data_IF_558175283022
#
_entry.id   IF_558175283022
#
_cell.length_a   1.000
_cell.length_b   1.000
_cell.length_c   1.000
_cell.angle_alpha   90.00
_cell.angle_beta   90.00
_cell.angle_gamma   90.00
#
_symmetry.space_group_name_H-M   'P 1'
#
loop_
_entity.id
_entity.type
_entity.pdbx_description
1 polymer ?
#
# COMPACT_ATOMS: atom_id res chain seq x y z
N UNK A 1 -12.73 -12.35 7.96
CA UNK A 1 -12.94 -13.34 6.85
C UNK A 1 -12.51 -12.48 6.01
N UNK A 2 -11.35 -13.09 4.83
CA UNK A 2 -11.04 -12.76 3.71
C UNK A 2 -11.99 -12.76 2.40
N UNK A 3 -12.94 -11.91 2.41
CA UNK A 3 -13.66 -11.65 1.13
C UNK A 3 -13.03 -11.90 -0.11
N UNK A 4 -11.55 -12.32 -0.11
CA UNK A 4 -10.77 -12.71 -1.79
C UNK A 4 -10.85 -13.60 -2.04
N UNK A 5 -11.37 -14.96 -0.66
CA UNK A 5 -12.05 -16.38 -0.89
C UNK A 5 -13.03 -16.76 -1.94
N UNK A 6 -13.91 -15.64 -2.09
CA UNK A 6 -15.02 -15.56 -2.72
C UNK A 6 -14.81 -14.96 -4.18
N UNK A 7 -13.92 -14.57 -4.69
CA UNK A 7 -13.40 -14.31 -5.93
C UNK A 7 -12.19 -14.68 -6.45
N UNK A 8 -12.12 -14.31 -7.72
CA UNK A 8 -10.68 -14.82 -8.85
C UNK A 8 -9.78 -13.54 -8.07
N UNK A 9 -8.62 -14.16 -8.24
CA UNK A 9 -7.22 -13.28 -7.64
C UNK A 9 -6.89 -12.01 -8.51
N UNK A 10 -7.59 -12.22 -9.40
CA UNK A 10 -7.27 -10.49 -9.97
C UNK A 10 -7.96 -9.58 -9.84
N UNK A 11 -9.23 -9.65 -8.77
CA UNK A 11 -9.78 -9.14 -8.57
C UNK A 11 -9.73 -8.75 -7.01
N UNK A 12 -9.13 -9.04 -6.47
CA UNK A 12 -8.68 -9.31 -5.09
C UNK A 12 -8.39 -7.72 -4.70
N UNK A 13 -7.61 -6.99 -5.50
CA UNK A 13 -7.20 -5.49 -5.01
C UNK A 13 -8.47 -4.86 -5.39
N UNK A 14 -9.22 -4.63 -6.09
CA UNK A 14 -11.04 -4.15 -6.35
C UNK A 14 -11.64 -4.27 -5.21
N UNK A 15 -12.13 -5.75 -4.92
CA UNK A 15 -12.67 -6.01 -3.67
C UNK A 15 -12.41 -5.72 -2.55
N UNK A 16 -11.40 -6.00 -2.09
CA UNK A 16 -10.80 -5.51 -0.90
C UNK A 16 -10.67 -3.87 -0.71
N UNK A 17 -11.07 -3.41 -2.36
CA UNK A 17 -11.26 -1.67 -2.15
C UNK A 17 -12.44 -1.32 -1.60
N UNK A 18 -13.32 -2.26 -2.27
CA UNK A 18 -14.91 -1.98 -2.20
C UNK A 18 -15.09 -2.13 -0.32
N UNK A 19 -14.35 -2.91 -0.20
CA UNK A 19 -14.10 -3.36 1.49
C UNK A 19 -13.93 -1.85 2.20
N UNK A 20 -13.00 -1.53 2.16
CA UNK A 20 -12.45 -0.68 2.86
C UNK A 20 -12.92 0.87 2.36
N UNK A 21 -14.25 0.56 1.33
CA UNK A 21 -14.78 1.92 1.04
C UNK A 21 -15.90 1.99 2.23
N UNK A 22 -16.04 1.41 3.05
CA UNK A 22 -16.64 1.39 4.43
C UNK A 22 -16.61 2.56 5.29
N UNK A 23 -15.14 3.31 4.99
CA UNK A 23 -15.11 4.84 5.50
C UNK A 23 -16.24 5.81 4.99
N UNK A 24 -17.15 5.90 3.37
CA UNK A 24 -18.03 6.56 3.43
C UNK A 24 -19.26 6.76 4.17
N UNK A 25 -18.81 6.20 5.64
CA UNK A 25 -20.51 6.51 6.29
C UNK A 25 -19.36 7.69 7.20
N UNK A 26 -17.92 7.79 7.60
CA UNK A 26 -17.19 8.69 7.99
C UNK A 26 -17.45 10.35 7.38
N UNK A 27 -17.36 10.18 5.55
CA UNK A 27 -17.76 11.14 5.16
C UNK A 27 -19.37 11.98 5.65
N UNK A 28 -20.07 10.82 5.24
CA UNK A 28 -21.68 11.52 5.65
C UNK A 28 -21.55 11.84 7.01
N UNK A 29 -20.86 11.23 8.25
CA UNK A 29 -21.20 11.68 9.65
C UNK A 29 -20.42 13.42 9.73
N UNK A 30 -19.34 13.38 8.68
CA UNK A 30 -18.19 14.57 9.04
C UNK A 30 -20.05 15.67 8.49
N UNK A 31 -20.22 15.74 7.70
CA UNK A 31 -20.90 16.76 6.85
C UNK A 31 -22.70 16.67 7.51
N UNK A 32 -22.98 15.56 8.23
CA UNK A 32 -24.79 15.55 8.44
C UNK A 32 -24.61 16.15 9.44
N UNK A 33 -23.43 15.55 10.94
CA UNK A 33 -23.69 15.69 12.11
C UNK A 33 -23.38 17.34 12.55
N UNK A 34 -22.73 18.01 12.15
CA UNK A 34 -22.77 19.39 12.23
C UNK A 34 -23.94 19.82 11.88
N UNK A 35 -24.97 20.08 10.95
CA UNK A 35 -25.94 20.37 10.57
C UNK A 35 -27.02 19.88 11.58
N UNK A 36 -27.44 18.86 12.24
CA UNK A 36 -28.04 18.08 13.13
C UNK A 36 -27.67 18.89 14.10
N UNK A 37 -26.60 18.59 14.86
CA UNK A 37 -26.01 19.33 15.78
C UNK A 37 -26.28 20.52 16.06
N UNK A 38 -26.43 21.59 15.43
CA UNK A 38 -26.72 22.78 14.99
C UNK A 38 -28.60 23.28 15.25
N UNK A 39 -29.13 22.68 14.73
CA UNK A 39 -30.58 22.21 14.64
C UNK A 39 -31.43 21.74 15.89
N UNK A 40 -30.60 20.20 15.96
CA UNK A 40 -31.61 19.56 16.84
C UNK A 40 -30.86 18.91 18.30
N UNK A 41 -29.36 20.04 18.38
CA UNK A 41 -28.44 19.41 19.44
C UNK A 41 -27.54 18.21 19.46
N UNK A 42 -26.91 18.20 20.03
CA UNK A 42 -25.48 17.31 20.09
C UNK A 42 -26.20 15.82 20.48
N UNK A 43 -27.03 16.15 21.69
CA UNK A 43 -27.51 14.48 22.05
C UNK A 43 -28.37 13.85 21.23
N UNK A 44 -29.35 14.96 20.72
CA UNK A 44 -30.24 14.09 19.26
C UNK A 44 -29.69 13.98 18.37
N UNK A 45 -28.63 14.47 18.09
CA UNK A 45 -27.94 14.37 16.48
C UNK A 45 -27.34 12.98 17.01
N UNK A 46 -26.83 12.06 18.00
CA UNK A 46 -26.66 11.02 18.47
C UNK A 46 -27.48 10.20 18.63
N UNK A 47 -28.53 10.24 19.02
CA UNK A 47 -29.73 9.39 19.27
C UNK A 47 -30.15 9.07 17.40
N UNK A 48 -30.03 9.86 17.06
CA UNK A 48 -30.66 10.01 15.23
C UNK A 48 -29.64 9.07 15.11
N UNK A 49 -28.23 8.87 14.63
CA UNK A 49 -27.43 8.38 14.17
C UNK A 49 -27.63 6.41 14.91
N UNK A 50 -28.20 6.34 16.05
CA UNK A 50 -28.16 5.23 16.89
C UNK A 50 -29.22 4.21 15.59
N UNK A 51 -30.28 4.43 15.25
CA UNK A 51 -31.01 4.03 14.34
C UNK A 51 -30.63 3.30 13.13
N UNK A 52 -29.52 3.90 12.20
CA UNK A 52 -29.25 3.34 10.76
C UNK A 52 -27.70 2.22 11.72
N UNK A 53 -27.57 2.34 12.55
CA UNK A 53 -26.61 1.22 13.27
C UNK A 53 -27.54 0.05 14.18
N UNK A 54 -29.05 0.40 14.49
CA UNK A 54 -29.76 -0.78 14.95
C UNK A 54 -30.52 -1.25 13.81
N UNK A 55 -30.62 -0.68 12.34
CA UNK A 55 -31.36 -1.28 11.66
C UNK A 55 -29.82 -2.28 10.95
N UNK A 56 -29.09 -1.37 10.99
CA UNK A 56 -27.81 -2.49 10.56
C UNK A 56 -27.41 -4.07 11.27
N UNK A 57 -27.43 -3.74 12.32
CA UNK A 57 -27.59 -4.98 13.21
C UNK A 57 -28.75 -5.89 13.41
N UNK A 58 -30.04 -5.42 13.03
CA UNK A 58 -30.87 -5.71 12.76
C UNK A 58 -30.80 -6.87 11.31
N UNK A 59 -30.50 -5.79 9.99
CA UNK A 59 -30.21 -6.92 8.73
C UNK A 59 -29.03 -7.68 8.93
N UNK A 60 -28.00 -7.51 9.72
CA UNK A 60 -26.97 -8.95 10.01
C UNK A 60 -27.33 -9.91 10.68
N UNK A 61 -28.72 -9.34 12.08
CA UNK A 61 -29.32 -11.06 12.57
C UNK A 61 -30.22 -11.45 11.28
N UNK A 62 -30.77 -11.13 10.39
CA UNK A 62 -31.76 -11.95 9.59
C UNK A 62 -30.81 -12.11 8.15
N UNK A 63 -30.09 -11.68 7.94
CA UNK A 63 -29.65 -11.96 6.19
C UNK A 63 -28.02 -12.67 6.55
N UNK A 64 -27.49 -11.89 7.68
CA UNK A 64 -26.21 -12.72 7.79
C UNK A 64 -25.81 -14.10 7.49
N UNK A 65 -24.19 -14.41 7.05
CA UNK A 65 -24.41 -15.94 6.69
C UNK A 65 -24.27 -16.77 8.12
N UNK A 66 -24.56 -17.46 8.48
CA UNK A 66 -24.94 -18.57 9.45
C UNK A 66 -23.92 -19.69 8.98
N UNK A 67 -23.36 -20.18 7.65
CA UNK A 67 -23.08 -21.41 7.57
C UNK A 67 -21.40 -21.28 7.22
N UNK A 68 -20.64 -20.26 7.49
CA UNK A 68 -19.27 -20.05 7.34
C UNK A 68 -18.71 -20.58 8.89
N UNK A 69 -17.73 -21.35 8.23
CA UNK A 69 -16.86 -22.35 9.44
C UNK A 69 -15.78 -21.70 9.90
N UNK A 70 -15.71 -21.58 11.29
CA UNK A 70 -14.74 -21.42 12.44
C UNK A 70 -13.59 -21.94 11.98
N UNK A 71 -12.72 -20.59 12.19
CA UNK A 71 -11.58 -21.80 11.72
C UNK A 71 -10.97 -21.52 13.44
N UNK A 72 -10.82 -22.73 14.41
CA UNK A 72 -10.62 -22.85 15.34
C UNK A 72 -8.61 -23.14 15.71
N UNK A 73 -8.27 -21.89 15.17
CA UNK A 73 -6.45 -21.81 15.22
C UNK A 73 -6.47 -20.74 16.26
N UNK A 74 -5.33 -20.88 17.36
CA UNK A 74 -5.02 -19.88 18.48
C UNK A 74 -4.12 -18.68 17.45
N UNK A 75 -4.63 -17.69 18.30
CA UNK A 75 -3.84 -16.30 17.42
C UNK A 75 -2.68 -16.14 17.75
N UNK A 76 -1.90 -16.41 18.59
CA UNK A 76 -0.43 -16.81 18.78
C UNK A 76 0.09 -17.57 17.84
N UNK A 77 -0.35 -18.61 17.76
CA UNK A 77 0.14 -19.44 16.74
C UNK A 77 -0.30 -18.84 15.10
N UNK A 78 -1.12 -18.09 14.97
CA UNK A 78 -1.37 -17.51 13.67
C UNK A 78 -0.19 -16.55 13.28
N UNK A 79 0.12 -15.43 14.49
CA UNK A 79 0.69 -14.41 14.16
C UNK A 79 2.56 -15.20 14.40
N UNK A 80 2.99 -15.54 15.35
CA UNK A 80 3.89 -16.59 14.75
C UNK A 80 4.41 -17.24 13.59
N UNK A 81 3.26 -17.58 12.81
CA UNK A 81 3.47 -18.24 11.10
C UNK A 81 3.76 -16.75 10.19
N UNK A 82 3.56 -15.69 10.74
CA UNK A 82 3.67 -14.15 9.60
C UNK A 82 5.12 -13.80 10.00
N UNK A 83 5.26 -13.57 11.68
CA UNK A 83 6.03 -12.52 12.41
C UNK A 83 7.21 -12.32 11.70
N UNK A 84 8.58 -13.42 11.29
CA UNK A 84 9.54 -13.89 11.14
C UNK A 84 9.64 -13.24 9.37
N UNK A 85 8.57 -12.92 8.68
CA UNK A 85 8.18 -12.33 6.92
C UNK A 85 8.79 -10.82 6.96
N UNK A 86 9.69 -9.90 6.87
CA UNK A 86 10.13 -8.76 6.18
C UNK A 86 9.23 -8.33 6.15
N UNK A 87 8.48 -8.95 4.80
CA UNK A 87 7.17 -8.57 4.05
C UNK A 87 6.19 -7.86 4.88
N UNK A 88 5.51 -8.41 5.86
CA UNK A 88 4.80 -7.95 6.69
C UNK A 88 4.73 -6.94 7.19
N UNK A 89 6.37 -6.75 7.98
CA UNK A 89 6.58 -5.07 8.33
C UNK A 89 6.56 -4.05 7.36
N UNK A 90 6.89 -4.07 6.49
CA UNK A 90 7.34 -2.99 5.41
C UNK A 90 5.40 -2.86 4.87
N UNK A 91 4.40 -4.28 4.53
CA UNK A 91 3.32 -3.81 4.77
C UNK A 91 2.34 -2.94 5.53
N UNK A 92 2.55 -3.05 6.92
CA UNK A 92 2.31 -2.66 8.13
C UNK A 92 2.86 -1.15 8.08
N UNK A 93 3.94 -0.72 8.06
CA UNK A 93 4.74 0.07 7.92
C UNK A 93 3.89 1.55 7.04
N UNK A 94 3.77 1.02 5.56
CA UNK A 94 3.26 1.29 4.15
C UNK A 94 1.55 1.88 4.74
N UNK A 95 1.01 1.21 5.45
CA UNK A 95 -0.32 1.31 6.00
C UNK A 95 -0.85 2.46 6.91
N UNK A 96 0.24 2.11 7.97
CA UNK A 96 0.68 3.16 8.81
C UNK A 96 0.83 3.87 8.62
N UNK A 97 1.31 4.47 7.41
CA UNK A 97 1.85 6.16 6.89
C UNK A 97 0.37 6.39 6.04
N UNK A 98 -0.10 5.42 5.08
CA UNK A 98 -1.26 5.85 4.04
C UNK A 98 -2.11 6.25 4.94
N UNK A 99 -3.12 4.93 5.98
CA UNK A 99 -4.12 4.70 6.55
C UNK A 99 -4.18 6.46 7.56
N UNK A 100 -3.06 6.45 8.18
CA UNK A 100 -2.38 6.90 9.25
C UNK A 100 -2.61 8.55 8.78
N UNK A 101 -2.05 9.12 7.69
CA UNK A 101 -2.07 10.09 7.11
C UNK A 101 -3.57 10.45 6.91
N UNK A 102 -4.39 9.57 6.38
CA UNK A 102 -6.12 9.67 6.23
C UNK A 102 -6.92 10.12 7.65
N UNK A 103 -6.34 9.61 8.53
CA UNK A 103 -7.27 9.23 9.93
C UNK A 103 -5.98 10.69 10.44
N UNK A 104 -5.54 11.12 10.33
CA UNK A 104 -4.85 12.46 10.98
C UNK A 104 -5.39 13.74 10.14
N UNK A 105 -5.68 13.55 8.78
CA UNK A 105 -6.52 14.94 8.69
C UNK A 105 -8.15 15.00 8.37
N UNK A 106 -8.70 13.94 8.84
CA UNK A 106 -9.35 13.71 9.15
C UNK A 106 -9.85 14.29 10.33
N UNK A 107 -9.68 13.97 11.40
CA UNK A 107 -9.31 14.39 12.84
C UNK A 107 -8.96 16.12 12.85
N UNK A 108 -7.59 16.88 12.00
CA UNK A 108 -7.00 17.70 12.46
C UNK A 108 -7.44 18.75 11.40
N UNK A 109 -7.99 18.29 10.04
CA UNK A 109 -8.21 19.28 9.33
C UNK A 109 -9.77 20.43 9.53
N UNK A 110 -10.54 20.16 10.20
CA UNK A 110 -11.75 20.97 10.30
C UNK A 110 -11.24 21.80 11.49
N UNK A 111 -10.02 21.11 12.43
CA UNK A 111 -9.86 22.07 13.50
C UNK A 111 -8.85 23.47 13.11
N UNK A 112 -8.30 22.76 11.99
CA UNK A 112 -7.16 23.39 11.38
C UNK A 112 -7.80 25.12 10.83
N UNK A 113 -8.56 24.36 9.82
CA UNK A 113 -9.28 25.39 9.14
C UNK A 113 -9.80 26.70 9.35
N UNK A 114 -10.75 26.08 10.91
CA UNK A 114 -11.41 27.09 11.68
C UNK A 114 -10.26 27.95 12.44
N UNK A 115 -9.28 27.67 13.22
CA UNK A 115 -8.39 28.44 13.85
C UNK A 115 -7.36 28.73 12.60
N UNK A 116 -6.62 28.15 11.94
CA UNK A 116 -5.48 29.20 11.54
C UNK A 116 -6.19 29.91 10.30
N UNK A 117 -7.17 29.44 9.32
CA UNK A 117 -8.22 30.41 8.13
C UNK A 117 -9.11 30.89 8.75
N UNK A 118 -9.52 30.75 9.95
CA UNK A 118 -10.84 31.50 10.43
C UNK A 118 -12.23 31.08 9.69
N UNK A 119 -12.45 30.02 8.69
CA UNK A 119 -13.30 29.29 8.48
C UNK A 119 -14.38 29.36 9.55
N UNK A 120 -15.85 28.99 9.02
CA UNK A 120 -16.82 28.93 9.81
C UNK A 120 -16.75 27.01 9.87
N UNK A 121 -17.14 26.86 11.09
CA UNK A 121 -17.39 25.07 12.01
C UNK A 121 -17.97 24.48 10.53
N UNK A 122 -19.00 24.97 9.77
CA UNK A 122 -19.63 24.20 8.62
C UNK A 122 -19.14 24.14 7.26
N UNK A 123 -18.08 25.21 6.69
CA UNK A 123 -16.83 25.13 5.72
C UNK A 123 -15.89 24.34 5.76
N UNK A 124 -14.89 24.15 7.28
CA UNK A 124 -14.27 23.52 7.48
C UNK A 124 -15.09 21.82 7.57
N UNK A 125 -16.13 21.55 7.81
CA UNK A 125 -16.64 20.49 8.02
C UNK A 125 -16.67 19.77 6.32
N UNK A 126 -17.41 20.65 5.32
CA UNK A 126 -17.61 20.55 3.97
C UNK A 126 -16.30 20.14 3.50
N UNK A 127 -15.31 20.89 3.33
CA UNK A 127 -13.82 20.79 3.26
C UNK A 127 -12.83 18.86 3.41
N UNK A 128 -13.50 19.41 4.66
CA UNK A 128 -13.04 17.97 5.14
C UNK A 128 -13.80 16.72 4.83
N UNK A 129 -15.10 17.16 4.65
CA UNK A 129 -16.03 15.85 3.87
C UNK A 129 -15.44 15.88 2.03
N UNK A 130 -14.96 16.77 1.90
CA UNK A 130 -14.40 16.31 0.22
C UNK A 130 -13.47 15.55 0.24
N UNK A 131 -12.22 15.79 1.08
CA UNK A 131 -10.93 14.84 1.60
C UNK A 131 -11.37 13.71 1.67
N UNK A 132 -11.87 13.14 2.59
CA UNK A 132 -12.41 11.72 2.95
C UNK A 132 -13.48 11.31 1.55
N UNK A 133 -14.41 11.94 1.09
CA UNK A 133 -15.24 11.61 -0.23
C UNK A 133 -14.04 11.11 -1.40
N UNK A 134 -12.79 12.28 -1.71
CA UNK A 134 -11.94 11.51 -2.62
C UNK A 134 -11.02 10.21 -1.99
N UNK A 135 -10.68 10.71 -0.85
CA UNK A 135 -9.51 9.35 0.04
C UNK A 135 -10.36 7.89 -0.59
N UNK A 136 -11.73 8.00 0.06
CA UNK A 136 -12.64 7.26 -0.37
C UNK A 136 -12.86 6.32 -1.44
N UNK A 137 -13.19 7.05 -2.07
CA UNK A 137 -13.52 6.68 -3.66
C UNK A 137 -12.21 6.28 -4.35
N UNK A 138 -10.94 6.85 -4.35
CA UNK A 138 -9.12 6.30 -5.13
C UNK A 138 -9.16 5.13 -4.39
N UNK A 139 -9.79 4.90 -2.84
CA UNK A 139 -9.44 3.19 -2.67
C UNK A 139 -9.42 2.09 -3.48
N UNK A 140 -10.71 1.50 -3.99
CA UNK A 140 -10.77 1.26 -5.40
C UNK A 140 -10.32 0.77 -6.38
N UNK A 141 -9.98 1.95 -6.98
CA UNK A 141 -9.32 2.80 -7.48
C UNK A 141 -7.63 1.84 -7.58
N UNK A 142 -7.11 2.23 -6.31
CA UNK A 142 -5.84 2.21 -5.95
C UNK A 142 -5.96 0.43 -6.22
N UNK A 143 -7.08 -0.21 -5.64
CA UNK A 143 -7.04 -1.21 -5.39
C UNK A 143 -6.47 -2.41 -7.03
N UNK A 144 -7.41 -1.85 -7.90
CA UNK A 144 -7.82 -1.52 -9.64
C UNK A 144 -6.06 -1.72 -10.03
N UNK A 145 -5.91 -0.58 -9.79
CA UNK A 145 -4.79 -0.25 -10.58
C UNK A 145 -3.61 -1.25 -10.26
N UNK A 146 -3.70 -1.40 -8.68
CA UNK A 146 -2.60 -2.89 -8.18
C UNK A 146 -2.98 -3.74 -8.95
N UNK A 147 -4.15 -4.34 -9.43
CA UNK A 147 -4.39 -5.47 -10.08
C UNK A 147 -4.17 -5.17 -11.27
N UNK A 148 -3.79 -4.08 -11.93
CA UNK A 148 -3.45 -4.09 -13.28
C UNK A 148 -1.62 -3.83 -13.59
N UNK A 149 -1.19 -2.91 -12.59
CA UNK A 149 0.18 -2.49 -13.02
C UNK A 149 0.81 -3.25 -11.39
N UNK A 150 2.44 -2.93 -12.03
CA UNK A 150 3.05 -3.01 -10.80
C UNK A 150 2.59 -2.55 -9.41
N UNK A 151 2.18 -2.96 -8.44
CA UNK A 151 1.88 -2.49 -6.90
C UNK A 151 2.95 -1.54 -6.23
N UNK A 152 4.19 -1.70 -6.53
CA UNK A 152 5.23 -0.74 -6.23
C UNK A 152 5.10 0.36 -7.19
N UNK A 153 5.29 0.23 -8.20
CA UNK A 153 5.43 1.37 -8.71
C UNK A 153 4.16 2.55 -8.69
N UNK A 154 3.02 1.65 -8.09
CA UNK A 154 1.95 2.94 -7.72
C UNK A 154 2.12 3.27 -6.01
N UNK A 155 2.91 2.57 -5.18
CA UNK A 155 3.38 3.06 -4.31
C UNK A 155 4.26 4.16 -4.53
N UNK A 156 5.30 4.02 -5.27
CA UNK A 156 6.26 4.85 -5.33
C UNK A 156 5.49 6.42 -5.81
N UNK A 157 4.60 6.23 -6.58
CA UNK A 157 3.74 7.08 -6.86
C UNK A 157 3.34 7.77 -5.59
N UNK A 158 2.43 6.67 -5.02
CA UNK A 158 1.82 7.57 -3.71
C UNK A 158 2.81 8.25 -2.56
N UNK A 159 4.10 7.47 -2.40
CA UNK A 159 5.08 7.95 -1.33
C UNK A 159 6.03 8.91 -1.66
N UNK A 160 5.79 9.21 -3.02
CA UNK A 160 6.54 10.78 -3.61
C UNK A 160 5.01 11.73 -3.39
N UNK A 161 4.05 11.44 -3.71
CA UNK A 161 3.01 12.51 -3.89
C UNK A 161 2.94 12.81 -2.53
N UNK A 162 2.59 11.94 -0.89
CA UNK A 162 2.74 12.29 -0.11
C UNK A 162 3.89 13.09 0.61
N UNK A 163 4.85 12.31 0.20
CA UNK A 163 6.51 13.58 0.30
C UNK A 163 6.30 14.57 0.05
N UNK A 164 5.87 15.19 -0.91
CA UNK A 164 6.17 16.52 -1.89
C UNK A 164 4.71 17.15 -1.40
N UNK A 165 3.66 16.54 -0.64
CA UNK A 165 2.15 17.32 0.41
C UNK A 165 2.97 17.27 1.43
N UNK A 166 3.16 16.66 2.33
CA UNK A 166 3.92 16.87 3.64
C UNK A 166 5.15 18.22 3.58
N UNK A 167 5.87 18.59 2.50
CA UNK A 167 6.68 19.61 2.35
C UNK A 167 5.91 21.10 1.86
N UNK A 168 5.01 20.66 1.16
CA UNK A 168 3.98 21.83 0.42
C UNK A 168 3.54 22.49 2.10
N UNK A 169 2.89 21.58 2.61
CA UNK A 169 2.19 21.71 3.95
C UNK A 169 2.78 22.20 4.94
N UNK A 170 4.10 22.47 5.28
CA UNK A 170 5.24 22.44 6.33
C UNK A 170 5.48 24.19 5.88
N UNK A 171 4.96 24.38 4.70
CA UNK A 171 5.66 26.02 4.56
C UNK A 171 4.10 26.93 5.21
N UNK A 172 3.11 26.57 5.99
CA UNK A 172 1.90 27.22 6.12
C UNK A 172 1.55 27.85 4.61
N UNK A 173 1.25 27.39 3.40
CA UNK A 173 1.05 27.96 2.33
C UNK A 173 -0.66 28.79 2.36
N UNK A 174 -0.89 29.44 1.41
CA UNK A 174 -2.00 29.72 1.55
C UNK A 174 -3.24 28.74 1.02
N UNK A 175 -4.52 30.00 1.49
CA UNK A 175 -5.60 28.39 2.06
C UNK A 175 -6.04 27.70 0.53
N UNK A 176 -5.45 28.30 -1.23
CA UNK A 176 -5.48 27.59 -2.12
C UNK A 176 -4.31 25.96 -1.91
N UNK A 177 -3.40 26.83 -2.21
CA UNK A 177 -1.96 25.61 -1.96
C UNK A 177 -2.33 25.16 -0.89
N UNK A 178 -2.47 25.08 0.54
CA UNK A 178 -3.09 24.16 1.73
C UNK A 178 -4.23 23.23 1.00
N UNK A 179 -5.61 23.69 0.26
CA UNK A 179 -6.50 22.53 -0.61
C UNK A 179 -6.14 21.96 -1.17
N UNK A 180 -4.82 22.05 -2.06
CA UNK A 180 -4.21 21.19 -3.13
C UNK A 180 -3.11 20.55 -2.19
N UNK A 181 -2.54 20.84 -1.57
CA UNK A 181 -1.95 19.41 -0.26
C UNK A 181 -2.85 18.76 0.07
N UNK A 182 -3.59 19.16 0.61
CA UNK A 182 -4.39 18.25 1.47
C UNK A 182 -5.39 17.34 0.30
N UNK A 183 -5.90 18.01 -0.71
CA UNK A 183 -6.55 16.85 -1.41
C UNK A 183 -5.58 15.98 -2.32
N UNK A 184 -4.21 16.24 -2.67
CA UNK A 184 -3.68 15.29 -2.98
C UNK A 184 -2.86 14.28 -1.73
N UNK A 185 -2.48 14.72 -0.50
CA UNK A 185 -2.74 13.85 -0.01
C UNK A 185 -4.04 12.82 0.31
N UNK A 186 -4.89 13.09 0.07
CA UNK A 186 -6.10 12.21 0.03
C UNK A 186 -6.20 11.23 -1.31
N UNK A 187 -5.66 11.87 -2.46
CA UNK A 187 -5.56 11.06 -3.53
C UNK A 187 -4.41 9.80 -3.41
N UNK A 188 -3.62 10.30 -2.94
CA UNK A 188 -2.29 9.51 -2.67
C UNK A 188 -2.47 8.20 -1.51
N UNK A 189 -3.55 9.21 -0.40
CA UNK A 189 -3.70 7.85 0.68
C UNK A 189 -4.53 7.13 0.42
N UNK A 190 -5.85 7.15 -0.40
CA UNK A 190 -6.69 6.69 -0.73
C UNK A 190 -6.44 5.69 -1.46
N UNK A 191 -5.06 5.62 -2.65
CA UNK A 191 -4.59 5.06 -3.77
C UNK A 191 -3.55 3.99 -2.95
N UNK A 192 -2.98 4.44 -1.90
CA UNK A 192 -1.62 3.54 -1.27
C UNK A 192 -2.68 2.56 -0.40
N UNK A 193 -4.00 2.70 -0.03
CA UNK A 193 -4.54 2.37 1.29
C UNK A 193 -5.16 0.79 0.53
N UNK A 194 -5.74 1.45 -1.18
CA UNK A 194 -5.86 -0.20 -1.75
C UNK A 194 -5.34 -0.93 -2.80
N UNK A 195 -3.90 -0.34 -3.07
CA UNK A 195 -2.49 -0.50 -3.29
C UNK A 195 -1.98 -2.03 -2.13
N UNK A 196 -1.96 -1.45 -0.70
CA UNK A 196 -1.42 -2.03 0.17
C UNK A 196 -2.36 -3.77 -0.08
N UNK A 197 -3.47 -3.67 0.29
CA UNK A 197 -4.47 -4.55 0.53
C UNK A 197 -4.63 -5.18 -0.51
N UNK A 198 -3.85 -4.76 -1.56
CA UNK A 198 -3.81 -6.22 -2.84
C UNK A 198 -2.49 -6.80 -2.66
N UNK A 199 -1.43 -6.39 -2.36
CA UNK A 199 -0.18 -6.45 -2.17
C UNK A 199 -0.13 -7.87 -0.97
N UNK A 200 -1.08 -7.61 -0.06
CA UNK A 200 -1.20 -9.03 1.39
C UNK A 200 -1.28 -10.34 0.85
N UNK A 201 -3.02 -10.22 0.13
CA UNK A 201 -3.23 -11.55 -0.02
C UNK A 201 -1.98 -12.16 -1.64
N UNK A 202 -1.23 -11.05 -2.10
CA UNK A 202 -0.29 -11.37 -3.05
C UNK A 202 1.18 -12.50 -2.76
N UNK A 203 1.23 -11.54 -1.11
CA UNK A 203 2.48 -11.98 -0.18
C UNK A 203 1.96 -13.47 0.68
N UNK A 204 0.38 -13.36 1.11
CA UNK A 204 0.21 -14.06 2.28
C UNK A 204 -1.29 -14.80 1.80
N UNK A 205 -0.82 -15.55 0.56
CA UNK A 205 -2.29 -15.93 0.31
C UNK A 205 -3.08 -16.80 1.36
N UNK A 206 -2.07 -17.75 1.72
CA UNK A 206 -2.60 -18.52 2.92
C UNK A 206 -3.38 -18.11 4.77
N UNK A 207 -2.41 -17.00 4.71
CA UNK A 207 -2.78 -16.21 6.18
C UNK A 207 -3.08 -15.31 5.82
N UNK A 208 -3.75 -14.74 4.45
CA UNK A 208 -4.46 -13.27 4.20
C UNK A 208 -5.20 -12.63 5.20
N UNK A 209 -5.95 -13.68 6.00
CA UNK A 209 -6.76 -12.99 7.59
C UNK A 209 -6.11 -12.39 8.39
N UNK A 210 -4.81 -13.43 9.21
CA UNK A 210 -4.28 -12.61 9.93
C UNK A 210 -3.22 -11.16 9.41
N UNK A 211 -2.48 -11.18 8.06
CA UNK A 211 -1.63 -10.20 7.92
C UNK A 211 -2.83 -8.85 7.30
N UNK A 212 -3.60 -9.12 7.07
CA UNK A 212 -4.90 -7.91 7.40
C UNK A 212 -5.39 -7.57 8.19
N UNK A 213 -5.66 -8.53 9.23
CA UNK A 213 -5.87 -7.89 10.72
C UNK A 213 -4.60 -7.15 11.60
N UNK A 214 -3.00 -7.90 11.18
CA UNK A 214 -2.07 -7.11 11.35
C UNK A 214 -1.82 -5.79 11.13
N UNK A 215 -1.88 -5.63 9.55
CA UNK A 215 -2.00 -4.90 9.22
C UNK A 215 -2.87 -3.67 9.35
N UNK A 216 -4.10 -3.87 9.20
CA UNK A 216 -4.88 -2.64 9.81
C UNK A 216 -4.81 -2.47 11.25
N UNK A 217 -4.29 -2.95 12.30
CA UNK A 217 -4.55 -2.66 13.56
C UNK A 217 -3.21 -1.78 13.43
N UNK A 218 -1.93 -1.89 12.75
CA UNK A 218 -1.17 -0.79 12.70
C UNK A 218 -1.27 0.45 12.13
N UNK A 219 -2.36 0.25 10.97
CA UNK A 219 -3.01 1.15 10.21
C UNK A 219 -3.95 2.09 11.49
N UNK A 220 -4.32 1.60 11.96
CA UNK A 220 -4.98 2.24 13.40
C UNK A 220 -4.33 2.63 14.22
N UNK A 221 -3.05 2.20 14.54
CA UNK A 221 -2.44 3.07 15.24
C UNK A 221 -1.28 3.91 14.42
N UNK A 222 -1.65 4.00 13.26
CA UNK A 222 -0.70 5.02 12.50
C UNK A 222 -1.98 6.76 12.12
N UNK A 223 -3.20 6.26 12.84
CA UNK A 223 -4.61 7.19 13.02
C UNK A 223 -4.23 7.83 14.02
N UNK A 224 -3.89 7.28 14.93
CA UNK A 224 -3.63 8.16 16.64
C UNK A 224 -2.20 8.69 16.55
N UNK A 225 -1.51 8.33 15.99
CA UNK A 225 0.10 8.64 16.39
C UNK A 225 0.45 9.98 15.75
N UNK A 226 0.28 10.42 14.43
CA UNK A 226 0.42 12.00 13.71
C UNK A 226 -0.46 13.14 14.35
N UNK A 227 -1.94 12.55 14.56
CA UNK A 227 -2.80 13.83 15.21
C UNK A 227 -1.55 14.26 16.46
N UNK A 228 -1.46 13.01 17.49
CA UNK A 228 -0.90 13.58 18.50
C UNK A 228 0.50 13.88 19.08
N UNK A 229 1.37 13.61 17.58
CA UNK A 229 2.61 14.43 16.97
C UNK A 229 2.11 15.77 16.70
N UNK A 230 1.53 16.09 15.89
CA UNK A 230 1.08 17.48 15.65
C UNK A 230 0.53 18.31 16.49
N UNK A 231 -0.63 17.99 17.65
CA UNK A 231 -1.15 18.74 18.21
C UNK A 231 0.04 18.55 19.69
N UNK A 232 1.06 17.82 19.99
CA UNK A 232 1.86 18.38 20.96
C UNK A 232 3.08 19.51 20.35
N UNK A 233 3.46 19.35 19.30
CA UNK A 233 4.22 20.19 18.50
C UNK A 233 3.74 21.14 18.61
N UNK A 234 2.54 21.52 18.47
CA UNK A 234 1.48 22.55 17.87
C UNK A 234 1.86 23.55 19.43
N UNK A 235 1.23 22.76 20.52
CA UNK A 235 1.46 22.89 21.69
C UNK A 235 2.59 23.50 22.12
N UNK A 236 3.66 23.11 21.91
CA UNK A 236 5.23 23.49 22.48
C UNK A 236 5.83 24.81 21.41
N UNK A 237 5.48 24.90 20.63
CA UNK A 237 6.19 25.80 19.21
C UNK A 237 5.68 27.03 18.30
N UNK A 238 3.88 26.10 18.65
CA UNK A 238 2.92 27.32 17.91
C UNK A 238 2.50 26.96 16.64
N UNK A 239 3.77 25.92 16.08
CA UNK A 239 4.04 25.48 14.80
C UNK A 239 3.65 24.21 13.98
N UNK A 240 2.48 24.40 12.91
CA UNK A 240 2.68 22.35 12.61
C UNK A 240 3.39 22.19 11.42
N UNK A 241 4.03 23.13 11.06
CA UNK A 241 5.26 22.60 10.09
C UNK A 241 5.64 21.86 10.43
N UNK A 242 6.75 21.34 11.77
CA UNK A 242 7.16 20.72 11.87
C UNK A 242 6.69 19.06 11.94
N UNK A 243 5.45 18.80 12.26
CA UNK A 243 4.44 18.03 12.05
C UNK A 243 4.17 17.46 10.49
N UNK A 244 3.96 18.22 10.01
CA UNK A 244 3.90 17.89 8.39
C UNK A 244 5.22 17.64 7.82
N UNK A 245 6.25 18.27 8.16
CA UNK A 245 7.48 17.69 7.95
C UNK A 245 8.57 15.95 8.30
N UNK A 246 7.44 15.98 9.64
CA UNK A 246 7.83 14.39 10.24
C UNK A 246 6.63 13.57 9.44
N UNK A 247 5.96 14.13 9.18
CA UNK A 247 5.39 13.14 7.47
C UNK A 247 5.91 12.93 6.69
N UNK A 248 6.33 14.18 6.07
CA UNK A 248 7.04 13.92 4.92
C UNK A 248 8.24 13.05 4.71
N UNK A 249 9.22 13.44 6.07
CA UNK A 249 10.24 12.39 6.38
C UNK A 249 10.18 11.06 6.57
N UNK A 250 8.61 10.72 7.06
CA UNK A 250 8.38 9.03 7.06
C UNK A 250 8.15 8.44 5.61
N UNK A 251 7.41 9.83 4.57
CA UNK A 251 7.07 8.87 3.61
C UNK A 251 8.08 9.22 2.74
N UNK A 252 9.35 9.75 2.39
CA UNK A 252 10.53 9.94 2.08
C UNK A 252 11.10 8.34 2.84
N UNK A 253 11.32 8.10 3.36
CA UNK A 253 11.67 6.86 3.72
C UNK A 253 11.24 5.61 3.67
N UNK A 254 9.56 5.44 3.55
CA UNK A 254 8.91 4.77 2.61
C UNK A 254 8.99 4.36 1.34
N UNK A 255 9.25 6.00 0.62
CA UNK A 255 9.50 5.70 -0.36
C UNK A 255 10.66 5.06 -1.67
N UNK A 256 11.73 5.54 -0.26
CA UNK A 256 13.08 4.66 -0.23
C UNK A 256 13.14 2.91 -0.39
N UNK A 257 12.54 2.81 0.71
CA UNK A 257 12.22 1.23 0.91
C UNK A 257 11.11 0.84 -0.04
N UNK A 258 10.62 1.04 -0.46
CA UNK A 258 9.67 1.24 -1.97
C UNK A 258 10.73 0.91 -2.82
N UNK A 259 11.18 1.90 -3.48
CA UNK A 259 12.14 1.75 -4.08
C UNK A 259 13.18 0.55 -4.37
N UNK A 260 13.73 0.74 -3.41
CA UNK A 260 14.73 -0.70 -2.73
C UNK A 260 13.91 -1.89 -3.11
N UNK A 261 12.81 -2.31 -2.63
CA UNK A 261 11.96 -3.24 -3.00
C UNK A 261 11.59 -3.59 -4.34
N UNK A 262 11.46 -2.50 -5.25
CA UNK A 262 10.84 -2.81 -6.57
C UNK A 262 12.34 -3.28 -7.77
N UNK A 263 13.30 -2.54 -7.02
CA UNK A 263 14.77 -2.70 -7.53
C UNK A 263 14.98 -4.30 -7.36
N UNK A 264 14.61 -4.91 -6.39
CA UNK A 264 15.06 -6.40 -5.48
C UNK A 264 13.86 -6.84 -6.50
N UNK A 265 12.84 -7.12 -6.28
CA UNK A 265 11.92 -8.06 -7.20
C UNK A 265 12.09 -8.12 -9.15
N UNK A 266 12.79 -6.87 -9.61
CA UNK A 266 12.56 -6.71 -10.89
C UNK A 266 13.95 -7.69 -11.00
N UNK A 267 15.53 -7.58 -10.06
CA UNK A 267 16.44 -8.68 -10.07
C UNK A 267 16.18 -9.93 -9.78
N UNK A 268 15.12 -10.09 -8.93
CA UNK A 268 14.49 -11.94 -8.94
C UNK A 268 13.97 -12.54 -9.52
N UNK A 269 13.14 -11.13 -10.53
CA UNK A 269 12.17 -12.19 -11.80
C UNK A 269 13.83 -12.42 -12.93
N UNK A 270 14.08 -11.90 -13.06
CA UNK A 270 15.35 -11.98 -14.36
C UNK A 270 16.48 -13.07 -13.78
N UNK A 271 16.57 -13.11 -12.79
CA UNK A 271 17.02 -14.31 -11.70
C UNK A 271 16.45 -15.59 -12.20
N UNK A 272 15.43 -15.45 -11.82
CA UNK A 272 14.30 -16.75 -11.71
C UNK A 272 13.79 -17.06 -13.14
N UNK A 273 13.95 -16.35 -14.34
CA UNK A 273 13.72 -16.61 -15.48
C UNK A 273 14.95 -17.74 -16.00
N UNK A 274 15.87 -16.98 -16.34
CA UNK A 274 17.30 -17.59 -16.45
C UNK A 274 17.25 -19.12 -16.16
N UNK A 275 16.80 -19.24 -14.66
CA UNK A 275 17.04 -20.57 -14.05
C UNK A 275 15.62 -21.33 -14.42
N UNK A 276 14.87 -21.23 -14.97
CA UNK A 276 13.46 -21.69 -15.29
C UNK A 276 13.47 -22.37 -16.82
N UNK A 277 14.28 -21.74 -17.97
CA UNK A 277 14.86 -21.76 -18.97
C UNK A 277 15.26 -23.73 -19.16
N UNK A 278 14.62 -24.18 -19.74
CA UNK A 278 15.12 -25.73 -19.94
C UNK A 278 15.93 -25.82 -20.67
N UNK A 279 16.04 -24.58 -21.84
CA UNK A 279 17.07 -24.30 -23.16
C UNK A 279 18.78 -23.90 -22.03
N UNK A 280 19.77 -24.09 -22.41
CA UNK A 280 20.85 -23.81 -22.08
C UNK A 280 21.16 -22.63 -23.20
N UNK A 281 21.82 -21.42 -21.74
CA UNK A 281 21.99 -19.92 -22.32
C UNK A 281 23.20 -19.48 -21.64
N UNK A 282 23.55 -18.86 -22.58
CA UNK A 282 25.54 -18.41 -22.31
C UNK A 282 25.22 -16.89 -22.74
N UNK A 283 25.67 -15.96 -21.35
CA UNK A 283 26.12 -14.96 -21.96
C UNK A 283 27.66 -14.57 -21.68
N UNK A 284 27.86 -14.25 -22.95
CA UNK A 284 29.44 -13.48 -23.18
C UNK A 284 29.65 -12.08 -23.58
N UNK A 285 30.51 -11.63 -22.83
CA UNK A 285 31.48 -10.10 -23.28
C UNK A 285 31.26 -9.95 -24.93
N UNK A 286 31.37 -8.64 -25.27
CA UNK A 286 32.00 -8.23 -26.54
C UNK A 286 32.79 -9.22 -27.08
N UNK A 287 34.20 -9.85 -26.17
CA UNK A 287 35.30 -10.48 -27.20
C UNK A 287 35.09 -12.44 -26.76
N UNK A 288 33.55 -12.39 -26.74
CA UNK A 288 33.27 -13.67 -26.41
C UNK A 288 33.84 -15.06 -25.36
N UNK A 289 34.02 -13.57 -24.45
CA UNK A 289 34.02 -14.79 -22.95
C UNK A 289 32.98 -14.82 -22.25
N UNK A 290 32.90 -15.81 -21.84
CA UNK A 290 31.39 -16.28 -21.37
C UNK A 290 31.63 -15.37 -19.32
N UNK A 291 30.52 -14.67 -19.30
CA UNK A 291 29.97 -13.70 -18.19
C UNK A 291 29.18 -14.46 -17.21
N UNK A 292 27.98 -15.51 -17.80
CA UNK A 292 27.05 -15.87 -17.25
C UNK A 292 26.92 -17.15 -18.11
N UNK A 293 26.40 -18.65 -17.30
CA UNK A 293 25.48 -19.46 -17.73
C UNK A 293 24.43 -19.68 -16.86
N UNK A 294 23.61 -20.47 -17.38
CA UNK A 294 22.16 -20.77 -16.43
C UNK A 294 22.63 -22.37 -16.06
N UNK A 295 21.58 -22.92 -14.99
CA UNK A 295 21.52 -24.15 -14.82
C UNK A 295 21.36 -25.05 -15.89
N UNK A 296 20.86 -24.69 -16.93
CA UNK A 296 20.21 -25.75 -18.17
C UNK A 296 21.16 -26.07 -19.04
N UNK A 297 22.65 -25.15 -19.39
CA UNK A 297 23.66 -25.22 -19.42
C UNK A 297 24.81 -26.41 -18.69
N UNK A 298 24.48 -26.21 -17.78
CA UNK A 298 24.92 -27.06 -16.74
C UNK A 298 24.54 -28.49 -16.97
N UNK A 299 23.31 -28.76 -16.57
CA UNK A 299 22.55 -29.73 -17.34
C UNK A 299 22.82 -30.83 -18.58
N UNK A 300 22.85 -29.93 -19.89
CA UNK A 300 23.63 -30.19 -20.64
C UNK A 300 24.80 -30.75 -21.25
N UNK A 301 25.81 -29.94 -20.58
CA UNK A 301 26.88 -29.75 -20.75
C UNK A 301 28.28 -30.22 -20.21
N UNK A 302 27.48 -30.74 -18.72
CA UNK A 302 28.09 -31.36 -17.46
C UNK A 302 28.96 -30.40 -16.70
N UNK A 303 29.40 -28.96 -17.46
CA UNK A 303 30.13 -28.02 -16.73
C UNK A 303 29.55 -27.26 -15.85
N UNK A 304 30.39 -27.04 -14.66
CA UNK A 304 29.75 -25.88 -13.52
C UNK A 304 29.67 -24.63 -14.20
N UNK A 305 29.01 -23.79 -13.53
CA UNK A 305 29.34 -22.55 -13.41
C UNK A 305 30.91 -22.07 -13.58
N UNK A 306 31.05 -22.26 -12.23
CA UNK A 306 32.32 -22.17 -11.67
C UNK A 306 33.46 -22.63 -12.67
N UNK A 307 33.41 -23.63 -13.85
CA UNK A 307 34.17 -23.88 -14.47
C UNK A 307 34.75 -23.40 -15.57
N UNK A 308 33.28 -22.80 -16.37
CA UNK A 308 33.09 -22.29 -17.50
C UNK A 308 33.33 -20.49 -17.41
N UNK A 309 32.46 -19.76 -16.64
CA UNK A 309 32.73 -18.26 -16.71
C UNK A 309 34.37 -17.85 -16.26
N UNK A 310 34.78 -16.85 -17.12
CA UNK A 310 35.47 -16.30 -17.52
C UNK A 310 36.36 -16.61 -18.97
N UNK A 311 35.85 -17.93 -19.19
CA UNK A 311 36.61 -18.84 -20.59
C UNK A 311 35.82 -18.26 -21.58
N UNK A 312 36.27 -18.75 -22.86
CA UNK A 312 35.70 -18.61 -23.78
C UNK A 312 34.62 -20.15 -24.54
N UNK A 313 33.87 -19.77 -25.19
CA UNK A 313 33.14 -21.22 -25.62
C UNK A 313 33.51 -22.17 -26.09
N UNK A 314 34.74 -22.07 -26.98
CA UNK A 314 35.56 -22.59 -27.61
C UNK A 314 35.54 -24.21 -26.50
N UNK A 315 35.99 -23.98 -25.64
CA UNK A 315 36.28 -24.82 -24.46
C UNK A 315 34.61 -26.29 -24.62
N UNK A 316 33.83 -26.09 -25.40
CA UNK A 316 33.12 -26.80 -25.91
C UNK A 316 33.04 -27.88 -27.13
N UNK A 317 34.02 -27.04 -27.52
CA UNK A 317 34.42 -27.73 -28.89
C UNK A 317 34.43 -29.68 -28.90
N UNK A 318 33.64 -30.39 -29.16
CA UNK A 318 34.24 -31.76 -29.10
C UNK A 318 35.08 -32.35 -30.07
N UNK A 319 35.31 -31.70 -31.25
CA UNK A 319 36.67 -31.92 -32.17
C UNK A 319 35.47 -32.86 -33.48
N UNK A 320 34.49 -32.99 -33.20
CA UNK A 320 33.35 -33.83 -33.74
C UNK A 320 33.04 -33.55 -35.01
N UNK A 321 33.21 -31.97 -35.32
CA UNK A 321 32.76 -31.07 -36.06
C UNK A 321 33.62 -30.04 -36.93
N UNK A 322 33.62 -29.85 -37.93
CA UNK A 322 34.85 -29.46 -38.98
C UNK A 322 35.13 -27.41 -38.74
N UNK A 323 35.98 -27.12 -39.25
CA UNK A 323 35.61 -25.58 -39.36
C UNK A 323 34.28 -25.00 -40.33
N UNK A 324 34.24 -25.93 -40.96
CA UNK A 324 32.66 -25.47 -42.54
C UNK A 324 31.42 -25.70 -41.43
N UNK A 325 31.48 -26.63 -40.70
CA UNK A 325 30.44 -26.69 -39.68
C UNK A 325 29.88 -25.29 -38.92
N UNK A 326 31.02 -25.00 -38.10
CA UNK A 326 30.89 -24.47 -37.28
C UNK A 326 30.78 -22.35 -38.07
N UNK A 327 30.83 -22.29 -39.24
CA UNK A 327 30.85 -21.25 -40.47
C UNK A 327 29.82 -20.81 -40.82
N UNK A 328 29.30 -22.09 -40.55
CA UNK A 328 27.42 -22.08 -41.23
C UNK A 328 26.46 -21.77 -40.21
N UNK A 329 26.91 -21.87 -38.59
CA UNK A 329 26.26 -21.68 -37.25
C UNK A 329 26.45 -20.44 -36.97
N UNK A 330 27.24 -19.84 -37.43
CA UNK A 330 26.84 -18.23 -37.35
C UNK A 330 26.79 -17.17 -38.26
#
# INVERSE_FOLDING_TARGET
TSLPKYYPKERHGFVNGIYGAGNIGTAITAFVAPLLATTLGWQNTIRLFLVPVALFAALNFFLGDRQEKRVNKPLIGQIKSVYRNGKLWFLCLFYFITFGSFVAFTVYLPNFLVTNFHLTSIDAGLRTAGFITIATLMRPIGGWLGDKFNPFAILLFVFAGLTFSGILLSFSPTITLYSIGCLTVAFCAGVGNGTIFKLVPYYFSKQAGVVNGLVSAMGGLGGFFPPMVLSTVFNITGHYAIGFMSLAMFALASLVIVLWMFYLEKLSLETNIMESVGQSIIVTNTKGTIEKVNPAFTRVTGYKAEEVVGKNPKLLQSGKHDHTFYQKMW
#
